data_IF_403315365876
#
_entry.id   IF_403315365876
#
_cell.length_a   1.000
_cell.length_b   1.000
_cell.length_c   1.000
_cell.angle_alpha   90.00
_cell.angle_beta   90.00
_cell.angle_gamma   90.00
#
_symmetry.space_group_name_H-M   'P 1'
#
loop_
_entity.id
_entity.type
_entity.pdbx_description
1 polymer ?
#
# COMPACT_ATOMS: atom_id res chain seq x y z
N UNK A 1 23.99 -13.48 16.79
CA UNK A 1 23.74 -13.26 14.79
C UNK A 1 22.95 -12.45 14.47
N UNK A 2 23.04 -11.74 13.18
CA UNK A 2 22.78 -10.34 12.94
C UNK A 2 21.19 -10.80 12.99
N UNK A 3 19.86 -10.83 13.36
CA UNK A 3 18.39 -10.14 13.25
C UNK A 3 17.88 -10.05 14.33
N UNK A 4 18.59 -10.07 15.80
CA UNK A 4 18.10 -9.74 16.99
C UNK A 4 17.19 -8.51 17.17
N UNK A 5 17.10 -7.84 16.98
CA UNK A 5 16.29 -6.39 16.96
C UNK A 5 15.02 -6.72 15.69
N UNK A 6 14.71 -7.42 15.37
CA UNK A 6 13.69 -7.45 14.00
C UNK A 6 12.49 -8.01 14.59
N UNK A 7 11.36 -7.33 14.81
CA UNK A 7 10.22 -7.39 15.47
C UNK A 7 9.73 -9.09 14.41
N UNK A 8 9.65 -9.70 15.01
CA UNK A 8 8.81 -11.22 14.12
C UNK A 8 7.54 -11.38 14.23
N UNK A 9 6.37 -10.54 14.17
CA UNK A 9 5.36 -10.38 14.13
C UNK A 9 5.11 -9.00 12.63
N UNK A 10 5.80 -8.33 12.48
CA UNK A 10 6.19 -7.39 11.35
C UNK A 10 6.34 -8.19 10.04
N UNK A 11 7.31 -8.88 10.57
CA UNK A 11 8.14 -9.64 9.63
C UNK A 11 6.89 -10.48 9.00
N UNK A 12 6.13 -11.63 9.48
CA UNK A 12 5.11 -12.11 9.33
C UNK A 12 3.86 -11.31 8.72
N UNK A 13 3.86 -10.98 9.00
CA UNK A 13 2.46 -10.16 8.90
C UNK A 13 2.66 -9.01 6.94
N UNK A 14 4.05 -8.78 6.90
CA UNK A 14 4.43 -8.43 5.45
C UNK A 14 4.59 -9.74 4.63
N UNK A 15 4.76 -10.90 4.92
CA UNK A 15 5.09 -12.09 4.34
C UNK A 15 3.55 -12.54 4.03
N UNK A 16 3.20 -12.16 4.79
CA UNK A 16 1.13 -12.62 4.51
C UNK A 16 1.03 -11.95 3.40
N UNK A 17 0.95 -10.54 3.55
CA UNK A 17 0.59 -9.61 2.54
C UNK A 17 1.65 -9.91 1.21
N UNK A 18 2.84 -10.02 0.90
CA UNK A 18 3.05 -10.16 -0.26
C UNK A 18 2.78 -12.04 -0.68
N UNK A 19 3.05 -12.63 0.04
CA UNK A 19 2.03 -14.33 -0.19
C UNK A 19 0.40 -13.92 -0.82
N UNK A 20 -0.19 -13.08 -0.07
CA UNK A 20 -1.94 -13.19 -0.67
C UNK A 20 -1.63 -12.42 -1.90
N UNK A 21 -1.08 -11.17 -1.98
CA UNK A 21 -0.88 -10.73 -3.50
C UNK A 21 -0.37 -11.28 -4.76
N UNK A 22 0.74 -12.05 -4.24
CA UNK A 22 0.95 -13.14 -5.62
C UNK A 22 0.32 -14.53 -5.49
N UNK A 23 -1.32 -14.20 -5.01
CA UNK A 23 -2.18 -14.95 -5.33
C UNK A 23 -3.37 -14.60 -6.17
N UNK A 24 -3.93 -15.10 -7.62
CA UNK A 24 -4.75 -14.27 -8.18
C UNK A 24 -6.20 -14.41 -7.83
N UNK A 25 -6.25 -15.37 -6.81
CA UNK A 25 -7.28 -16.79 -6.48
C UNK A 25 -7.40 -16.16 -4.96
N UNK A 26 -6.49 -15.56 -4.45
CA UNK A 26 -6.05 -15.28 -2.83
C UNK A 26 -6.22 -16.88 -1.98
N UNK A 27 -5.62 -16.71 -0.60
CA UNK A 27 -5.48 -17.48 0.14
C UNK A 27 -6.30 -17.85 1.16
N UNK A 28 -6.68 -18.88 1.48
CA UNK A 28 -7.30 -19.57 2.71
C UNK A 28 -6.67 -19.38 3.98
N UNK A 29 -6.59 -19.44 5.16
CA UNK A 29 -5.64 -19.39 6.30
C UNK A 29 -4.81 -20.44 6.47
N UNK A 30 -5.50 -21.68 6.29
CA UNK A 30 -4.24 -22.69 6.37
C UNK A 30 -3.31 -22.88 5.41
N UNK A 31 -3.62 -22.20 3.81
CA UNK A 31 -2.57 -22.71 3.15
C UNK A 31 -1.98 -21.13 3.30
N UNK A 32 -1.97 -20.04 3.76
CA UNK A 32 -1.14 -19.46 4.33
C UNK A 32 -0.29 -19.55 5.66
N UNK A 33 -0.87 -19.96 6.99
CA UNK A 33 0.38 -20.79 7.86
C UNK A 33 0.97 -21.85 7.51
N UNK A 34 0.76 -22.50 6.28
CA UNK A 34 1.74 -24.21 5.91
C UNK A 34 2.48 -23.22 5.38
N UNK A 35 2.14 -22.35 3.82
CA UNK A 35 3.17 -22.03 3.47
C UNK A 35 4.18 -21.08 3.85
N UNK A 36 3.81 -20.27 5.11
CA UNK A 36 4.89 -19.64 6.10
C UNK A 36 5.58 -20.39 6.83
N UNK A 37 5.46 -21.45 7.55
CA UNK A 37 5.62 -22.60 8.31
C UNK A 37 5.13 -22.03 9.83
N UNK A 38 3.95 -21.56 9.75
CA UNK A 38 3.68 -20.82 11.19
C UNK A 38 2.34 -21.52 11.78
N UNK A 39 2.19 -21.80 13.07
CA UNK A 39 0.89 -22.14 13.90
C UNK A 39 -0.55 -21.16 13.34
N UNK A 40 -1.69 -22.07 13.06
CA UNK A 40 -2.62 -21.04 12.32
C UNK A 40 -3.72 -20.49 13.60
N UNK A 41 -3.20 -20.69 14.80
CA UNK A 41 -3.67 -19.56 15.78
C UNK A 41 -3.01 -18.15 15.37
N UNK A 42 -1.73 -18.00 14.91
CA UNK A 42 -0.86 -16.73 15.21
C UNK A 42 -1.10 -16.49 13.35
N UNK A 43 -1.15 -17.13 12.76
CA UNK A 43 -1.80 -16.63 11.21
C UNK A 43 -2.96 -15.88 11.19
N UNK A 44 -4.01 -16.91 12.25
CA UNK A 44 -5.53 -15.84 11.99
C UNK A 44 -5.21 -14.71 12.90
N UNK A 45 -4.37 -14.52 14.13
CA UNK A 45 -4.21 -13.25 14.72
C UNK A 45 -3.68 -12.03 14.01
N UNK A 46 -2.57 -12.82 12.84
CA UNK A 46 -2.03 -11.76 12.19
C UNK A 46 -2.81 -11.09 11.02
N UNK A 47 -3.80 -12.23 10.38
CA UNK A 47 -4.78 -11.60 9.42
C UNK A 47 -5.84 -11.50 9.75
N UNK A 48 -6.27 -11.28 10.87
CA UNK A 48 -7.51 -10.42 11.68
C UNK A 48 -6.83 -8.95 12.04
N UNK A 49 -5.70 -8.92 12.60
CA UNK A 49 -5.24 -7.45 13.00
C UNK A 49 -4.93 -6.83 11.36
N UNK A 50 -4.68 -7.50 10.18
CA UNK A 50 -4.38 -6.76 8.88
C UNK A 50 -5.73 -6.60 8.13
N UNK A 51 -6.83 -7.72 8.28
CA UNK A 51 -8.41 -7.78 7.79
C UNK A 51 -9.03 -6.09 8.84
N UNK A 52 -8.90 -6.00 9.67
CA UNK A 52 -9.02 -4.46 10.66
C UNK A 52 -8.55 -3.51 10.42
N UNK A 53 -7.10 -3.29 9.56
CA UNK A 53 -6.50 -2.09 9.23
C UNK A 53 -6.64 -1.99 7.66
N UNK A 54 -7.58 -3.19 7.23
CA UNK A 54 -7.87 -2.40 5.58
C UNK A 54 -7.27 -2.95 4.71
N UNK A 55 -5.48 -3.81 5.24
CA UNK A 55 -4.74 -4.20 4.64
C UNK A 55 -4.92 -5.56 3.74
N UNK A 56 -5.81 -6.79 4.35
CA UNK A 56 -6.38 -8.10 3.76
C UNK A 56 -8.00 -7.68 3.97
N UNK A 57 -8.55 -8.26 3.06
CA UNK A 57 -9.70 -8.46 3.02
C UNK A 57 -10.04 -9.69 2.66
N UNK A 58 -11.06 -10.28 3.19
CA UNK A 58 -11.88 -11.93 2.88
C UNK A 58 -12.92 -11.69 2.15
N UNK A 59 -13.15 -12.75 0.98
CA UNK A 59 -14.18 -12.53 0.14
C UNK A 59 -15.29 -13.73 0.75
N UNK A 60 -16.52 -13.91 -0.65
CA UNK A 60 -17.39 -15.21 0.18
C UNK A 60 -16.73 -16.70 -0.08
N UNK A 61 -15.58 -17.19 -0.63
CA UNK A 61 -15.27 -18.16 -0.62
C UNK A 61 -13.87 -18.28 0.84
N UNK A 62 -14.05 -17.41 1.72
CA UNK A 62 -13.20 -17.16 2.65
C UNK A 62 -11.55 -17.73 2.37
N UNK A 63 -11.03 -17.11 1.28
CA UNK A 63 -9.94 -16.51 0.71
C UNK A 63 -9.54 -14.92 1.20
N UNK A 64 -8.25 -15.04 1.36
CA UNK A 64 -7.91 -13.61 1.55
C UNK A 64 -7.12 -12.60 0.81
N UNK A 65 -7.32 -11.80 0.39
CA UNK A 65 -6.83 -11.01 -0.71
C UNK A 65 -6.25 -9.59 -0.25
N UNK A 66 -5.34 -9.37 -0.82
CA UNK A 66 -4.86 -7.27 -0.55
C UNK A 66 -5.96 -6.60 0.02
N UNK A 67 -6.06 -5.73 0.21
CA UNK A 67 -7.22 -5.40 0.71
C UNK A 67 -6.89 -3.42 0.47
N UNK A 68 -7.98 -2.85 0.50
CA UNK A 68 -7.58 -1.26 -0.21
C UNK A 68 -6.67 -0.42 0.30
N UNK A 69 -6.39 -0.78 2.07
CA UNK A 69 -5.25 0.46 2.41
C UNK A 69 -3.91 0.18 1.95
N UNK A 70 -3.79 -0.56 0.88
CA UNK A 70 -2.56 -1.02 -0.11
C UNK A 70 -2.90 0.12 -0.81
N UNK A 71 -3.71 0.22 -1.59
CA UNK A 71 -3.93 0.95 -2.99
C UNK A 71 -4.11 2.76 -2.58
N UNK A 72 -4.44 2.41 -0.80
CA UNK A 72 -4.81 3.50 -0.33
C UNK A 72 -3.08 4.46 -0.12
N UNK A 73 -2.22 3.62 0.21
CA UNK A 73 -0.77 3.87 0.07
C UNK A 73 0.04 4.29 -0.78
N UNK A 74 -0.23 3.13 -2.22
CA UNK A 74 0.02 3.32 -3.05
C UNK A 74 -0.22 5.34 -3.76
N UNK A 75 -1.14 5.15 -3.55
CA UNK A 75 -1.64 6.77 -4.04
C UNK A 75 -1.35 7.44 -3.52
N UNK A 76 -1.10 7.86 -2.13
CA UNK A 76 -1.26 9.25 -1.51
C UNK A 76 0.74 9.16 -1.64
N UNK A 77 1.94 7.77 -1.96
CA UNK A 77 2.79 7.73 -2.49
C UNK A 77 3.24 8.53 -3.78
N UNK A 78 1.92 8.31 -4.72
CA UNK A 78 2.51 8.53 -6.43
C UNK A 78 1.94 10.20 -6.30
N UNK A 79 0.79 11.01 -5.59
CA UNK A 79 0.36 12.34 -5.31
C UNK A 79 2.11 13.39 -5.22
N UNK A 80 2.62 12.55 -3.83
CA UNK A 80 3.43 13.46 -3.58
C UNK A 80 4.18 13.53 -4.29
N UNK A 81 4.70 12.29 -5.56
CA UNK A 81 5.78 12.61 -6.19
C UNK A 81 5.81 13.33 -7.12
N UNK A 82 4.49 13.24 -8.16
CA UNK A 82 3.63 14.23 -9.23
C UNK A 82 3.97 15.55 -8.56
N UNK A 83 3.78 15.47 -7.02
CA UNK A 83 3.72 17.57 -6.82
C UNK A 83 4.86 17.96 -6.14
N UNK A 84 5.99 16.85 -5.98
CA UNK A 84 7.86 17.29 -6.39
C UNK A 84 8.10 17.10 -7.34
N UNK A 85 7.55 16.56 -8.14
CA UNK A 85 7.98 17.04 -9.80
C UNK A 85 7.40 18.27 -10.47
N UNK A 86 6.43 18.51 -10.35
CA UNK A 86 5.60 19.70 -10.47
C UNK A 86 5.95 20.91 -10.49
N UNK A 87 6.42 20.92 -8.93
CA UNK A 87 7.64 22.28 -8.14
C UNK A 87 8.59 22.37 -8.50
N UNK A 88 9.13 21.45 -9.11
CA UNK A 88 10.65 21.30 -9.84
C UNK A 88 10.55 21.56 -11.06
N UNK A 89 9.30 21.75 -12.29
CA UNK A 89 9.04 22.12 -13.37
C UNK A 89 8.72 23.13 -13.40
N UNK A 90 8.09 23.82 -12.51
CA UNK A 90 6.73 24.55 -12.25
C UNK A 90 8.27 25.96 -11.95
N UNK A 91 9.17 25.92 -11.48
CA UNK A 91 10.04 26.40 -10.53
C UNK A 91 10.96 26.59 -12.02
N UNK A 92 10.87 25.68 -12.55
CA UNK A 92 12.08 25.82 -14.28
C UNK A 92 11.53 26.64 -15.27
N UNK A 93 10.36 26.67 -15.36
CA UNK A 93 9.23 27.35 -16.09
C UNK A 93 9.54 28.78 -15.90
N UNK A 94 9.40 28.93 -14.77
CA UNK A 94 9.59 30.40 -14.27
C UNK A 94 10.54 31.02 -14.26
N UNK A 95 11.86 30.61 -14.39
CA UNK A 95 13.49 30.99 -14.32
C UNK A 95 12.85 31.42 -16.29
N UNK A 96 12.24 30.67 -16.91
CA UNK A 96 12.29 31.35 -18.39
C UNK A 96 10.87 31.86 -19.22
N UNK A 97 9.82 31.91 -18.15
CA UNK A 97 8.76 32.81 -18.16
C UNK A 97 8.84 33.66 -16.90
N UNK A 98 9.39 34.62 -16.47
CA UNK A 98 9.24 35.18 -14.73
C UNK A 98 7.89 36.52 -14.74
N UNK A 99 7.34 36.79 -15.60
CA UNK A 99 6.43 37.25 -15.80
C UNK A 99 5.19 36.65 -15.88
N UNK A 100 5.12 34.88 -16.78
CA UNK A 100 4.25 34.40 -16.08
C UNK A 100 3.70 33.81 -15.01
N UNK A 101 2.26 33.67 -14.88
CA UNK A 101 1.80 32.88 -14.00
C UNK A 101 1.92 31.54 -14.24
N UNK A 102 2.40 30.27 -13.76
CA UNK A 102 2.25 29.19 -14.01
C UNK A 102 1.47 28.62 -13.05
N UNK A 103 0.38 27.74 -12.73
CA UNK A 103 -0.58 26.59 -12.14
C UNK A 103 -0.33 25.20 -11.59
N UNK A 104 -0.03 23.96 -11.29
CA UNK A 104 -0.37 23.21 -11.54
C UNK A 104 -1.41 22.10 -11.00
N UNK A 105 -2.67 21.54 -11.81
CA UNK A 105 -3.68 21.26 -11.73
C UNK A 105 -3.69 19.52 -11.80
N UNK A 106 -4.22 19.39 -10.93
CA UNK A 106 -4.78 18.11 -10.48
C UNK A 106 -6.18 17.55 -10.56
N UNK A 107 -6.99 16.61 -11.58
CA UNK A 107 -8.32 15.87 -11.62
C UNK A 107 -8.70 14.77 -10.32
N UNK A 108 -9.24 15.06 -9.62
CA UNK A 108 -9.27 14.38 -8.41
C UNK A 108 -10.84 13.92 -8.85
N UNK A 109 -11.26 12.72 -8.20
CA UNK A 109 -13.02 12.09 -8.03
C UNK A 109 -13.99 13.26 -7.79
N UNK A 110 -13.41 14.12 -7.79
CA UNK A 110 -14.79 15.13 -7.70
C UNK A 110 -14.78 16.32 -8.41
N UNK A 111 -13.69 16.60 -8.23
CA UNK A 111 -12.69 18.36 -8.43
C UNK A 111 -11.54 18.78 -8.73
N UNK A 112 -11.39 19.55 -9.97
CA UNK A 112 -9.91 20.09 -10.14
C UNK A 112 -9.79 20.49 -9.13
N UNK A 113 -8.49 20.54 -8.83
CA UNK A 113 -7.55 21.38 -7.29
C UNK A 113 -6.16 21.89 -9.05
N UNK A 114 -6.30 23.10 -8.33
CA UNK A 114 -5.21 23.79 -8.40
C UNK A 114 -4.57 24.44 -7.18
N UNK A 115 -3.36 23.99 -7.37
CA UNK A 115 -2.07 23.50 -6.52
C UNK A 115 -0.61 25.01 -6.87
#
# INVERSE_FOLDING_TARGET
MPNSDMVQSVLKALDILRLTAASPRGMRLNEIAEALAMKTSTAHNLIRTLCARGFLCKDSASRFHPGNAIQELASLKSRNLVMLEAANLLRRIHGDLPQATITFSEMTTGAIRCR
#
